data_IF_016153465728
#
_entry.id   IF_016153465728
#
_cell.length_a   1.000
_cell.length_b   1.000
_cell.length_c   1.000
_cell.angle_alpha   90.00
_cell.angle_beta   90.00
_cell.angle_gamma   90.00
#
_symmetry.space_group_name_H-M   'P 1'
#
loop_
_entity.id
_entity.type
_entity.pdbx_description
1 polymer ?
#
# COMPACT_ATOMS: atom_id res chain seq x y z
N UNK A 1 25.52 2.47 10.91
CA UNK A 1 24.33 2.79 11.75
C UNK A 1 22.43 3.02 11.00
N UNK A 2 22.68 4.24 10.26
CA UNK A 2 21.98 4.19 9.25
C UNK A 2 20.80 3.10 8.03
N UNK A 3 21.85 2.22 8.24
CA UNK A 3 20.83 1.24 7.40
C UNK A 3 20.04 0.13 8.36
N UNK A 4 20.24 0.14 10.01
CA UNK A 4 19.50 -0.66 10.66
C UNK A 4 18.36 -0.10 11.32
N UNK A 5 18.11 1.22 11.59
CA UNK A 5 17.08 2.07 11.69
C UNK A 5 16.00 2.61 10.50
N UNK A 6 16.28 2.61 9.42
CA UNK A 6 15.94 2.24 8.08
C UNK A 6 14.99 0.87 8.24
N UNK A 7 15.63 -0.40 8.11
CA UNK A 7 14.99 -1.69 8.18
C UNK A 7 14.07 -1.93 9.43
N UNK A 8 14.31 -1.35 10.61
CA UNK A 8 13.36 -1.27 12.10
C UNK A 8 12.17 -0.62 11.20
N UNK A 9 12.25 0.75 10.60
CA UNK A 9 11.14 1.50 10.37
C UNK A 9 10.04 1.17 9.24
N UNK A 10 10.33 0.10 8.50
CA UNK A 10 9.79 -0.57 7.34
C UNK A 10 8.89 -1.55 7.94
N UNK A 11 9.82 -2.37 8.77
CA UNK A 11 9.19 -3.59 9.49
C UNK A 11 8.29 -3.20 10.66
N UNK A 12 7.99 -1.90 11.33
CA UNK A 12 7.21 -1.35 12.09
C UNK A 12 5.85 -0.68 10.98
N UNK A 13 6.20 0.14 10.35
CA UNK A 13 5.12 0.08 9.06
C UNK A 13 4.15 -0.84 8.71
N UNK A 14 5.01 -2.47 7.95
CA UNK A 14 4.10 -3.29 7.61
C UNK A 14 3.28 -3.51 8.99
N UNK A 15 4.27 -4.38 10.00
CA UNK A 15 3.31 -4.63 11.03
C UNK A 15 2.11 -3.23 11.46
N UNK A 16 1.89 -2.46 11.54
CA UNK A 16 1.13 -1.69 11.57
C UNK A 16 -0.11 -2.22 10.80
N UNK A 17 -0.45 -2.05 10.03
CA UNK A 17 -1.30 -2.17 8.90
C UNK A 17 -1.83 -3.86 8.79
N UNK A 18 -0.45 -4.78 9.05
CA UNK A 18 -1.12 -6.58 8.68
C UNK A 18 -0.78 -6.99 9.97
N UNK A 19 -0.89 -6.41 11.00
CA UNK A 19 -1.00 -7.33 12.44
C UNK A 19 -1.94 -8.57 12.02
N UNK A 20 -1.60 -9.55 12.54
CA UNK A 20 -2.51 -10.65 12.87
C UNK A 20 -2.57 -11.13 10.83
N UNK A 21 -2.10 -10.85 9.98
CA UNK A 21 -1.92 -11.31 8.76
C UNK A 21 -0.70 -11.67 8.63
N UNK A 22 -0.51 -13.12 8.37
CA UNK A 22 1.20 -13.53 8.11
C UNK A 22 1.57 -13.24 6.55
N UNK A 23 2.49 -12.67 6.65
CA UNK A 23 3.30 -11.54 5.34
C UNK A 23 5.21 -11.95 5.40
N UNK A 24 5.56 -11.77 4.70
CA UNK A 24 7.31 -11.50 3.87
C UNK A 24 7.04 -10.06 4.01
N UNK A 25 7.91 -9.35 5.01
CA UNK A 25 8.47 -7.75 4.67
C UNK A 25 9.47 -8.08 3.49
N UNK A 26 9.15 -6.85 2.57
CA UNK A 26 9.92 -6.67 1.51
C UNK A 26 10.53 -4.54 1.64
N UNK A 27 11.89 -5.20 0.75
CA UNK A 27 12.15 -3.48 0.61
C UNK A 27 11.67 -2.93 -0.23
N UNK A 28 10.95 -1.94 0.09
CA UNK A 28 10.13 -0.88 -0.62
C UNK A 28 10.74 -0.27 -1.68
N UNK A 29 12.14 -0.18 -1.74
CA UNK A 29 12.51 -0.42 -3.36
C UNK A 29 12.06 -0.64 -4.55
N UNK A 30 11.16 -2.24 -4.42
CA UNK A 30 10.94 -2.91 -5.38
C UNK A 30 9.14 -2.69 -5.12
N UNK A 31 8.92 -1.19 -5.03
CA UNK A 31 7.45 -0.50 -4.94
C UNK A 31 6.58 -1.16 -4.00
N UNK A 32 6.67 -2.68 -3.60
CA UNK A 32 5.87 -3.11 -2.46
C UNK A 32 6.67 -3.26 -1.03
N UNK A 33 5.76 -3.50 -0.40
CA UNK A 33 6.00 -3.34 1.18
C UNK A 33 6.31 -4.40 1.82
N UNK A 34 4.93 -5.57 1.59
CA UNK A 34 5.09 -7.21 1.44
C UNK A 34 4.33 -7.92 0.83
N UNK A 35 4.91 -9.31 0.98
CA UNK A 35 4.25 -10.12 -0.24
C UNK A 35 3.40 -10.87 1.28
N UNK A 36 1.74 -11.00 0.85
CA UNK A 36 1.82 -11.87 1.60
C UNK A 36 2.21 -13.82 2.15
N UNK A 37 1.46 -14.31 2.43
CA UNK A 37 2.23 -16.00 2.91
C UNK A 37 0.91 -16.80 2.04
N UNK A 38 -0.02 -16.07 2.05
CA UNK A 38 -1.36 -16.72 1.02
C UNK A 38 -0.89 -16.04 -0.45
N UNK A 39 -1.78 -17.09 -1.45
CA UNK A 39 -1.57 -16.75 -2.78
C UNK A 39 -2.75 -16.97 -3.23
N UNK A 40 -3.10 -16.12 -4.55
CA UNK A 40 -4.32 -16.23 -5.27
C UNK A 40 -4.06 -16.48 -7.05
N UNK A 41 -4.52 -17.48 -6.90
CA UNK A 41 -4.87 -17.87 -8.89
C UNK A 41 -3.11 -18.77 -9.10
N UNK A 42 -2.68 -19.31 -7.83
CA UNK A 42 -0.95 -19.84 -7.67
C UNK A 42 -0.02 -18.14 -8.24
N UNK A 43 -0.60 -17.48 -7.70
CA UNK A 43 0.72 -16.13 -7.96
C UNK A 43 0.79 -15.35 -6.89
N UNK A 44 1.78 -14.71 -6.25
CA UNK A 44 1.91 -13.74 -5.34
C UNK A 44 0.95 -13.29 -4.66
N UNK A 45 0.37 -12.63 -3.47
CA UNK A 45 -0.30 -11.30 -3.12
C UNK A 45 0.54 -10.34 -2.95
N UNK A 46 0.57 -9.24 -3.24
CA UNK A 46 1.62 -8.24 -2.94
C UNK A 46 0.70 -6.80 -2.36
N UNK A 47 1.17 -6.66 -1.21
CA UNK A 47 0.87 -5.28 -0.36
C UNK A 47 1.99 -4.12 -0.77
N UNK A 48 1.08 -3.09 -1.32
CA UNK A 48 1.61 -1.51 -1.25
C UNK A 48 1.08 -1.13 0.22
N UNK A 49 1.82 0.03 1.14
CA UNK A 49 1.21 1.13 1.66
C UNK A 49 1.11 2.19 0.99
N UNK A 50 0.83 3.41 0.82
CA UNK A 50 0.91 4.92 0.62
C UNK A 50 1.58 5.63 1.73
N UNK A 51 2.73 6.21 1.11
CA UNK A 51 3.95 6.84 1.75
C UNK A 51 2.78 7.94 2.15
N UNK A 52 3.07 8.97 3.15
CA UNK A 52 2.81 10.42 4.34
C UNK A 52 3.02 10.90 2.65
N UNK A 53 4.12 11.19 1.82
CA UNK A 53 4.36 12.50 1.26
C UNK A 53 3.89 11.88 0.02
N UNK A 54 3.34 10.48 -0.87
CA UNK A 54 3.11 10.40 -1.52
C UNK A 54 1.86 10.46 -2.03
N UNK A 55 1.37 10.46 -3.45
CA UNK A 55 -0.12 10.49 -4.00
C UNK A 55 -0.60 9.47 -3.99
N UNK A 56 -1.70 9.27 -4.14
CA UNK A 56 -2.75 7.86 -4.16
C UNK A 56 -1.98 7.51 -6.08
N UNK A 57 -2.42 8.30 -6.66
CA UNK A 57 -1.69 8.04 -8.19
C UNK A 57 -0.11 7.19 -8.06
N UNK A 58 1.26 7.99 -7.43
CA UNK A 58 2.28 7.98 -7.47
C UNK A 58 2.25 6.38 -6.82
N UNK A 59 1.38 5.73 -5.86
CA UNK A 59 1.54 4.80 -5.14
C UNK A 59 0.90 3.36 -6.42
N UNK A 60 -0.19 3.71 -7.00
CA UNK A 60 -0.74 2.70 -7.79
C UNK A 60 0.55 2.58 -9.02
N UNK A 61 0.92 3.52 -9.28
CA UNK A 61 2.15 3.50 -10.32
C UNK A 61 3.19 2.40 -10.20
N UNK A 62 3.76 2.32 -8.64
CA UNK A 62 4.77 1.79 -8.08
C UNK A 62 4.22 0.29 -7.70
N UNK A 63 3.15 0.27 -7.56
CA UNK A 63 2.58 -1.04 -7.30
C UNK A 63 2.37 -1.81 -8.42
N UNK A 64 1.73 -0.77 -9.91
CA UNK A 64 1.58 -1.94 -10.93
C UNK A 64 2.85 -2.20 -11.80
N UNK A 65 3.52 -1.61 -11.72
CA UNK A 65 5.23 -2.33 -11.82
C UNK A 65 5.61 -3.58 -11.11
N UNK A 66 5.73 -3.19 -9.77
CA UNK A 66 5.66 -4.71 -9.38
C UNK A 66 4.86 -6.00 -9.26
N UNK A 67 3.61 -5.37 -9.67
CA UNK A 67 2.53 -6.91 -10.14
C UNK A 67 2.50 -7.40 -11.10
N UNK A 68 3.04 -6.24 -12.71
CA UNK A 68 4.02 -6.79 -13.83
C UNK A 68 4.90 -7.57 -13.69
N UNK A 69 6.18 -7.41 -12.48
CA UNK A 69 7.62 -7.76 -12.98
C UNK A 69 7.11 -8.92 -11.82
N UNK A 70 6.61 -8.95 -10.69
CA UNK A 70 6.42 -10.12 -9.96
C UNK A 70 4.77 -11.65 -10.71
N UNK A 71 4.32 -11.16 -11.84
CA UNK A 71 3.00 -11.95 -12.14
C UNK A 71 2.40 -11.96 -11.44
N UNK A 72 2.14 -11.03 -10.31
CA UNK A 72 1.18 -11.03 -9.48
C UNK A 72 -0.30 -10.88 -10.15
N UNK A 73 -1.40 -11.68 -9.55
CA UNK A 73 -2.70 -11.42 -10.24
C UNK A 73 -3.78 -11.05 -9.10
N UNK A 74 -3.09 -10.20 -7.95
CA UNK A 74 -3.46 -9.90 -6.91
C UNK A 74 -3.06 -9.06 -5.82
N UNK A 75 -3.37 -7.69 -5.74
CA UNK A 75 -2.55 -6.70 -4.95
C UNK A 75 -3.17 -5.28 -4.54
N UNK A 76 -2.78 -5.31 -3.27
CA UNK A 76 -3.64 -4.40 -2.34
C UNK A 76 -2.87 -3.29 -2.30
N UNK A 77 -3.42 -1.89 -2.10
CA UNK A 77 -2.55 -0.62 -1.91
C UNK A 77 -3.43 -0.35 -0.46
N UNK A 78 -2.94 0.11 0.91
CA UNK A 78 -3.52 0.49 1.58
C UNK A 78 -3.43 2.30 1.27
N UNK A 79 -4.23 2.56 1.05
CA UNK A 79 -4.52 4.53 1.25
C UNK A 79 -3.89 4.76 2.96
N UNK A 80 -3.25 5.83 2.90
CA UNK A 80 -3.12 6.41 4.37
C UNK A 80 -2.95 7.86 4.09
N UNK A 81 -3.54 8.46 3.09
CA UNK A 81 -3.67 9.80 3.02
C UNK A 81 -4.59 10.41 1.87
N UNK A 82 -4.30 11.63 1.92
CA UNK A 82 -5.34 12.41 0.53
C UNK A 82 -4.60 13.86 -0.65
N UNK A 83 -3.04 13.16 -0.33
CA UNK A 83 -2.52 13.72 -1.09
C UNK A 83 -3.07 13.68 -2.62
N UNK A 84 -3.44 15.05 -3.41
CA UNK A 84 -3.93 14.97 -4.80
C UNK A 84 -2.48 14.93 -5.65
N UNK A 85 -2.82 14.27 -6.63
CA UNK A 85 -1.97 14.19 -7.81
C UNK A 85 -2.65 15.52 -8.57
N UNK A 86 -1.57 16.33 -9.84
CA UNK A 86 -2.11 17.23 -10.55
C UNK A 86 -2.89 16.35 -11.64
N UNK A 87 -2.47 14.95 -11.74
CA UNK A 87 -2.62 14.54 -13.13
C UNK A 87 -3.97 12.69 -12.42
N UNK A 88 -5.08 12.70 -13.29
CA UNK A 88 -5.51 11.79 -12.25
C UNK A 88 -5.12 10.38 -13.62
N UNK A 89 -5.33 9.14 -12.84
CA UNK A 89 -5.34 8.11 -13.55
C UNK A 89 -6.10 7.68 -13.97
N UNK A 90 -6.00 7.27 -15.71
CA UNK A 90 -6.97 6.76 -16.68
C UNK A 90 -8.00 5.56 -16.39
N UNK A 91 -6.72 4.57 -15.96
CA UNK A 91 -7.38 3.38 -15.30
C UNK A 91 -6.26 3.04 -14.04
N UNK A 92 -6.85 1.66 -13.43
CA UNK A 92 -6.20 1.19 -12.27
C UNK A 92 -6.03 -0.29 -13.31
N UNK A 93 -5.00 -0.91 -13.05
CA UNK A 93 -4.85 -2.66 -13.12
C UNK A 93 -5.82 -3.14 -12.69
N UNK A 94 -6.49 -3.87 -13.03
CA UNK A 94 -7.71 -4.79 -12.33
C UNK A 94 -7.14 -5.82 -11.38
N UNK A 95 -5.62 -5.91 -11.30
CA UNK A 95 -5.28 -6.92 -10.38
C UNK A 95 -5.00 -6.11 -9.12
N UNK A 96 -4.90 -4.26 -8.81
CA UNK A 96 -4.88 -3.51 -7.92
C UNK A 96 -5.79 -3.55 -7.43
N UNK A 97 -6.61 -3.73 -5.86
CA UNK A 97 -7.73 -3.66 -5.04
C UNK A 97 -7.02 -2.23 -4.20
N UNK A 98 -7.55 -1.25 -3.52
CA UNK A 98 -7.47 -0.19 -3.00
C UNK A 98 -7.97 -0.34 -1.82
N UNK A 99 -7.61 -0.58 -0.77
CA UNK A 99 -8.29 -0.38 0.79
C UNK A 99 -8.02 0.74 1.54
N UNK A 100 -8.58 1.27 2.37
CA UNK A 100 -8.26 2.28 3.04
C UNK A 100 -7.87 1.73 4.73
N UNK A 101 -6.88 2.39 5.20
CA UNK A 101 -6.46 2.49 6.41
C UNK A 101 -7.74 2.55 6.79
N UNK A 102 -8.13 2.16 8.22
CA UNK A 102 -8.43 2.55 9.54
C UNK A 102 -8.55 4.18 10.02
N UNK A 103 -7.40 4.04 10.12
CA UNK A 103 -7.22 5.92 10.29
C UNK A 103 -7.82 6.62 9.24
N UNK A 104 -7.43 6.35 8.11
CA UNK A 104 -7.66 7.42 6.88
C UNK A 104 -9.20 7.26 6.81
N UNK A 105 -10.04 6.08 7.12
CA UNK A 105 -11.47 5.96 7.36
C UNK A 105 -12.13 7.25 8.27
N UNK A 106 -11.43 6.69 9.66
CA UNK A 106 -11.92 7.56 10.78
C UNK A 106 -11.88 9.18 10.60
N UNK A 107 -10.56 9.64 9.97
CA UNK A 107 -10.14 10.56 10.01
C UNK A 107 -11.15 11.41 8.83
N UNK A 108 -11.96 10.67 8.01
CA UNK A 108 -12.77 10.97 6.61
C UNK A 108 -14.22 10.89 7.34
N UNK A 109 -14.80 10.26 8.49
CA UNK A 109 -16.23 10.37 9.19
C UNK A 109 -15.53 11.59 10.50
N UNK A 110 -14.59 12.13 10.71
CA UNK A 110 -14.57 12.90 11.61
C UNK A 110 -14.70 14.29 11.14
N UNK A 111 -14.21 14.61 10.20
CA UNK A 111 -14.35 15.86 8.88
C UNK A 111 -15.62 15.94 8.59
N UNK A 112 -16.63 14.59 8.45
CA UNK A 112 -18.37 14.69 8.17
C UNK A 112 -18.90 15.36 9.10
N UNK A 113 -18.30 15.59 10.67
CA UNK A 113 -18.94 16.00 11.84
C UNK A 113 -18.82 17.27 12.29
N UNK A 114 -17.58 17.90 11.55
CA UNK A 114 -17.02 19.08 11.77
C UNK A 114 -18.02 20.47 10.82
N UNK A 115 -18.52 19.17 9.30
CA UNK A 115 -19.52 20.09 8.49
C UNK A 115 -20.60 19.92 8.86
N UNK A 116 -21.42 19.90 9.98
CA UNK A 116 -22.59 19.95 10.00
C UNK A 116 -22.88 20.95 11.27
#
# INVERSE_FOLDING_TARGET
>A
MLLKEVYNNVDILVEKFLHDIEYVPVQRNSGIDAILKETYQNSPILVRIQKENETIEEAIKQLSRATKVKQSKKAFLIRTNDIKSLFEIDNIDNEIEIINSISYEFKEFLNKLEKQ
#
